data_IF_087995209651
#
_entry.id   IF_087995209651
#
_cell.length_a   1.000
_cell.length_b   1.000
_cell.length_c   1.000
_cell.angle_alpha   90.00
_cell.angle_beta   90.00
_cell.angle_gamma   90.00
#
_symmetry.space_group_name_H-M   'P 1'
#
loop_
_entity.id
_entity.type
_entity.pdbx_description
1 polymer ?
#
# COMPACT_ATOMS: atom_id res chain seq x y z
N UNK A 1 15.83 -3.66 -33.04
CA UNK A 1 16.30 -4.61 -32.06
C UNK A 1 15.64 -4.02 -30.82
N UNK A 2 15.20 -4.41 -30.08
CA UNK A 2 13.81 -4.06 -28.70
C UNK A 2 14.93 -3.32 -27.73
N UNK A 3 14.33 -2.17 -27.26
CA UNK A 3 15.20 -1.73 -26.22
C UNK A 3 15.39 -2.42 -24.81
N UNK A 4 16.37 -2.66 -24.57
CA UNK A 4 16.52 -3.44 -22.75
C UNK A 4 15.00 -2.41 -22.35
N UNK A 5 14.20 -3.41 -21.29
CA UNK A 5 13.16 -3.14 -20.47
C UNK A 5 13.77 -2.74 -19.16
N UNK A 6 14.25 -1.85 -18.33
CA UNK A 6 14.65 -1.59 -17.29
C UNK A 6 13.18 -1.74 -16.32
N UNK A 7 13.74 -2.81 -15.37
CA UNK A 7 12.82 -2.82 -14.55
C UNK A 7 13.15 -2.24 -12.94
N UNK A 8 12.26 -0.67 -12.61
CA UNK A 8 12.79 -0.31 -11.25
C UNK A 8 12.11 -1.50 -10.39
N UNK A 9 13.07 -1.17 -9.43
CA UNK A 9 12.42 -2.00 -8.31
C UNK A 9 12.01 -1.42 -6.87
N UNK A 10 12.78 0.10 -6.65
CA UNK A 10 12.36 0.61 -5.72
C UNK A 10 11.78 2.35 -6.35
N UNK A 11 11.32 2.99 -5.41
CA UNK A 11 11.10 4.58 -5.58
C UNK A 11 10.32 5.36 -4.61
N UNK A 12 10.53 6.50 -4.46
CA UNK A 12 10.01 7.42 -3.73
C UNK A 12 8.60 8.19 -4.30
N UNK A 13 7.70 8.09 -3.16
CA UNK A 13 6.06 8.85 -3.00
C UNK A 13 6.04 9.67 -2.34
N UNK A 14 5.99 11.46 -2.95
CA UNK A 14 5.68 12.44 -1.77
C UNK A 14 4.08 12.61 -1.60
N UNK A 15 3.36 12.38 -1.01
CA UNK A 15 1.95 12.44 -0.66
C UNK A 15 1.59 14.32 -1.07
N UNK A 16 0.69 14.30 -1.56
CA UNK A 16 0.07 15.64 -2.16
C UNK A 16 -0.23 16.41 -0.76
N UNK A 17 -0.76 16.07 0.29
CA UNK A 17 -1.19 16.62 1.69
C UNK A 17 -0.18 16.46 3.10
N UNK A 18 -0.04 17.34 3.67
CA UNK A 18 0.78 17.42 5.14
C UNK A 18 2.08 17.83 4.49
N UNK A 19 2.49 18.54 3.68
CA UNK A 19 3.50 18.67 2.69
C UNK A 19 3.30 20.12 2.40
N UNK A 20 2.44 20.66 2.93
CA UNK A 20 2.25 22.55 2.28
C UNK A 20 3.37 23.12 3.49
N UNK A 21 3.79 23.94 2.60
CA UNK A 21 4.93 24.79 3.46
C UNK A 21 6.17 23.88 4.30
N UNK A 22 6.17 22.71 4.19
CA UNK A 22 7.51 21.86 4.69
C UNK A 22 8.21 21.60 3.48
N UNK A 23 10.03 22.51 4.06
CA UNK A 23 10.98 22.66 3.65
C UNK A 23 11.16 21.11 2.77
N UNK A 24 12.08 20.57 1.76
CA UNK A 24 12.44 19.26 1.10
C UNK A 24 12.88 18.65 1.54
N UNK A 25 13.75 18.27 3.10
CA UNK A 25 13.92 17.88 4.42
C UNK A 25 13.17 17.59 4.93
N UNK A 26 12.16 18.20 5.21
CA UNK A 26 10.97 17.73 6.25
C UNK A 26 10.04 17.63 5.81
N UNK A 27 9.94 17.44 4.20
CA UNK A 27 8.78 16.64 3.75
C UNK A 27 8.31 15.17 3.99
N UNK A 28 7.08 14.85 4.39
CA UNK A 28 6.75 13.46 4.82
C UNK A 28 7.12 12.70 2.80
N UNK A 29 8.21 11.61 3.03
CA UNK A 29 8.20 10.70 1.86
C UNK A 29 7.76 8.92 2.18
N UNK A 30 7.35 8.73 1.37
CA UNK A 30 7.04 7.63 1.70
C UNK A 30 8.05 6.53 0.37
N UNK A 31 9.20 5.67 0.97
CA UNK A 31 9.74 4.64 -0.18
C UNK A 31 9.01 3.49 0.04
N UNK A 32 9.14 3.13 -1.28
CA UNK A 32 8.31 1.79 -1.38
C UNK A 32 9.03 1.13 -2.52
N UNK A 33 9.38 -0.53 -2.26
CA UNK A 33 9.77 -1.56 -3.36
C UNK A 33 8.65 -2.27 -3.92
N UNK A 34 9.20 -2.16 -4.97
CA UNK A 34 8.25 -3.76 -5.97
C UNK A 34 8.55 -5.53 -4.76
N UNK A 35 6.93 -5.71 -5.05
CA UNK A 35 7.56 -7.45 -4.42
C UNK A 35 7.75 -8.07 -5.42
N UNK A 36 8.84 -9.13 -5.41
CA UNK A 36 8.83 -10.59 -5.81
C UNK A 36 7.41 -11.23 -5.96
N UNK A 37 7.04 -11.69 -6.86
CA UNK A 37 6.09 -12.77 -7.64
C UNK A 37 5.55 -14.03 -6.30
N UNK A 38 6.78 -14.49 -5.64
CA UNK A 38 6.87 -15.01 -4.54
C UNK A 38 6.22 -14.55 -3.11
N UNK A 39 6.18 -12.93 -2.99
CA UNK A 39 5.70 -12.03 -2.11
C UNK A 39 4.66 -12.00 -2.46
N UNK A 40 4.47 -11.74 -3.37
CA UNK A 40 2.86 -11.67 -3.93
C UNK A 40 1.71 -12.75 -4.05
N UNK A 41 2.51 -13.79 -3.72
CA UNK A 41 1.89 -15.34 -4.18
C UNK A 41 1.13 -15.21 -2.73
N UNK A 42 2.30 -15.16 -1.39
CA UNK A 42 2.28 -15.11 0.06
C UNK A 42 1.10 -14.26 0.46
N UNK A 43 1.25 -13.05 -0.30
CA UNK A 43 -0.51 -12.05 0.25
C UNK A 43 -1.15 -12.74 -0.31
N UNK A 44 -1.93 -12.79 -1.66
CA UNK A 44 -2.95 -13.24 -1.88
C UNK A 44 -3.41 -15.28 -1.37
N UNK A 45 -2.68 -15.74 -1.06
CA UNK A 45 -2.85 -16.61 -0.07
C UNK A 45 -3.17 -16.52 1.44
N UNK A 46 -2.56 -15.40 1.98
CA UNK A 46 -3.14 -15.28 2.89
C UNK A 46 -4.59 -14.51 3.15
N UNK A 47 -4.32 -13.12 2.32
CA UNK A 47 -5.95 -12.38 1.83
C UNK A 47 -7.07 -12.96 1.74
N UNK A 48 -6.50 -14.29 1.30
CA UNK A 48 -8.16 -15.39 0.98
C UNK A 48 -8.27 -16.23 2.13
N UNK A 49 -7.27 -16.39 2.94
CA UNK A 49 -7.67 -17.25 4.31
C UNK A 49 -8.08 -15.76 4.78
N UNK A 50 -8.04 -14.33 5.12
CA UNK A 50 -8.62 -13.65 6.09
C UNK A 50 -9.85 -13.24 5.54
N UNK A 51 -10.42 -13.41 3.96
CA UNK A 51 -11.67 -12.82 3.41
C UNK A 51 -12.91 -14.29 3.49
N UNK A 52 -12.18 -15.29 4.29
CA UNK A 52 -12.89 -16.29 5.05
C UNK A 52 -12.97 -17.59 3.54
N UNK A 53 -14.61 -18.09 3.81
CA UNK A 53 -14.61 -19.13 2.91
C UNK A 53 -15.23 -19.07 1.35
N UNK A 54 -14.95 -19.66 0.56
CA UNK A 54 -14.92 -19.28 -0.89
C UNK A 54 -16.89 -19.84 -0.88
N UNK A 55 -17.41 -19.25 -1.29
CA UNK A 55 -18.81 -19.04 -1.27
C UNK A 55 -18.86 -20.09 -2.51
N UNK A 56 -19.95 -20.88 -2.62
CA UNK A 56 -20.70 -21.43 -3.71
C UNK A 56 -20.76 -20.44 -4.85
N UNK A 57 -20.61 -21.64 -6.36
CA UNK A 57 -20.21 -20.58 -7.25
C UNK A 57 -21.80 -20.59 -8.12
N UNK A 58 -22.31 -20.96 -7.46
CA UNK A 58 -23.87 -20.44 -7.61
C UNK A 58 -24.65 -19.36 -6.90
N UNK A 59 -23.87 -19.09 -5.56
CA UNK A 59 -24.35 -17.78 -5.22
C UNK A 59 -23.82 -16.45 -6.01
N UNK A 60 -24.00 -16.07 -7.15
CA UNK A 60 -23.27 -15.20 -7.67
C UNK A 60 -22.74 -13.96 -6.66
N UNK A 61 -23.83 -13.45 -5.78
CA UNK A 61 -23.82 -12.47 -4.95
C UNK A 61 -23.07 -12.20 -3.63
N UNK A 62 -22.78 -13.74 -3.14
CA UNK A 62 -22.25 -13.85 -1.90
C UNK A 62 -20.52 -13.78 -2.81
N UNK A 63 -20.42 -14.63 -4.00
CA UNK A 63 -18.98 -14.63 -4.33
C UNK A 63 -18.60 -12.79 -4.61
N UNK A 64 -19.12 -11.95 -5.18
CA UNK A 64 -19.42 -11.06 -5.41
C UNK A 64 -18.41 -10.63 -4.55
N UNK A 65 -19.48 -10.38 -3.36
CA UNK A 65 -19.39 -9.65 -2.26
C UNK A 65 -17.58 -10.02 -1.42
N UNK A 66 -17.47 -11.89 -1.76
CA UNK A 66 -16.32 -12.10 -0.97
C UNK A 66 -15.29 -11.84 -2.04
N UNK A 67 -15.02 -12.09 -3.28
CA UNK A 67 -13.79 -11.48 -3.93
C UNK A 67 -13.71 -10.10 -3.87
N UNK A 68 -14.71 -8.93 -3.87
CA UNK A 68 -14.23 -7.56 -3.47
C UNK A 68 -13.42 -7.73 -1.84
N UNK A 69 -14.06 -8.25 -0.84
CA UNK A 69 -13.08 -8.55 0.37
C UNK A 69 -11.93 -9.35 -0.01
N UNK A 70 -12.01 -10.03 -0.37
CA UNK A 70 -10.67 -10.82 -0.68
C UNK A 70 -9.25 -9.94 -1.44
N UNK A 71 -9.93 -9.23 -2.28
CA UNK A 71 -9.04 -8.28 -3.39
C UNK A 71 -8.56 -6.69 -2.58
N UNK A 72 -9.49 -6.39 -1.64
CA UNK A 72 -9.20 -5.21 -0.68
C UNK A 72 -8.02 -5.97 0.26
N UNK A 73 -8.34 -6.85 1.08
CA UNK A 73 -7.39 -6.99 1.81
C UNK A 73 -6.22 -7.59 1.27
N UNK A 74 -5.96 -7.90 -0.05
CA UNK A 74 -4.86 -8.23 -0.91
C UNK A 74 -4.20 -6.67 -1.25
N UNK A 75 -4.73 -6.04 -1.35
CA UNK A 75 -4.27 -4.77 -1.58
C UNK A 75 -3.74 -4.40 -0.29
N UNK A 76 -4.15 -3.95 0.02
CA UNK A 76 -3.70 -3.35 1.45
C UNK A 76 -2.69 -3.78 2.27
N UNK A 77 -2.66 -5.37 2.12
CA UNK A 77 -1.31 -6.62 2.75
C UNK A 77 -0.27 -5.99 1.64
N UNK A 78 -0.60 -5.58 0.65
CA UNK A 78 0.67 -5.71 -0.50
C UNK A 78 0.71 -4.26 -0.01
N UNK A 79 0.35 -3.03 -0.81
CA UNK A 79 0.64 -1.79 -0.20
C UNK A 79 1.54 -1.58 1.26
N UNK A 80 0.79 -2.72 2.39
CA UNK A 80 1.64 -2.48 3.59
C UNK A 80 2.94 -3.11 3.73
N UNK A 81 3.09 -4.24 2.23
CA UNK A 81 4.79 -5.35 2.52
C UNK A 81 5.70 -4.08 1.52
N UNK A 82 4.96 -3.01 0.38
CA UNK A 82 5.75 -2.13 -0.53
C UNK A 82 6.42 -1.22 -0.11
N UNK A 83 5.73 -0.35 1.13
CA UNK A 83 6.51 0.47 1.99
C UNK A 83 7.42 0.09 3.04
N UNK A 84 8.67 0.50 3.01
CA UNK A 84 9.82 -0.25 3.25
C UNK A 84 10.25 1.19 4.37
N UNK A 85 9.91 2.35 4.37
CA UNK A 85 10.13 3.17 5.26
C UNK A 85 9.25 4.83 5.19
N UNK A 86 8.62 5.09 5.90
CA UNK A 86 8.25 7.06 5.99
C UNK A 86 8.77 7.86 6.83
N UNK A 87 9.20 8.64 6.11
CA UNK A 87 10.06 9.64 6.75
C UNK A 87 9.05 10.91 7.44
N UNK A 88 9.32 11.73 8.45
CA UNK A 88 8.72 12.72 8.89
C UNK A 88 7.41 12.44 9.20
N UNK A 89 6.58 11.05 9.49
CA UNK A 89 5.52 11.32 9.53
C UNK A 89 5.01 10.94 11.45
N UNK A 90 4.65 11.96 12.09
CA UNK A 90 3.88 11.70 13.22
C UNK A 90 2.88 11.98 13.44
N UNK A 91 1.99 11.71 14.30
CA UNK A 91 0.32 11.46 14.82
C UNK A 91 0.77 11.93 16.22
N UNK A 92 -0.34 12.90 16.66
CA UNK A 92 -0.77 13.32 17.89
C UNK A 92 -2.12 12.41 18.40
N UNK A 93 -2.08 11.76 19.01
CA UNK A 93 -3.60 10.77 19.63
C UNK A 93 -3.52 11.04 21.05
N UNK A 94 -4.53 11.78 21.88
CA UNK A 94 -4.92 11.95 22.77
C UNK A 94 -3.30 12.12 23.88
N UNK A 95 -3.04 13.28 23.18
CA UNK A 95 -1.51 13.94 23.67
C UNK A 95 -0.51 13.26 23.39
N UNK A 96 -0.27 11.60 23.16
CA UNK A 96 0.48 10.95 22.67
C UNK A 96 1.39 11.03 21.09
N UNK A 97 2.55 11.19 21.22
CA UNK A 97 3.23 11.39 19.63
C UNK A 97 3.20 9.98 19.14
N UNK A 98 2.71 9.84 17.91
CA UNK A 98 3.54 8.29 17.54
C UNK A 98 3.81 8.67 16.53
N UNK A 99 5.13 7.87 16.29
CA UNK A 99 6.28 8.06 14.81
C UNK A 99 5.48 7.29 13.72
N UNK A 100 5.16 7.14 12.36
CA UNK A 100 4.71 5.96 11.59
C UNK A 100 5.79 6.07 10.84
N UNK A 101 6.83 5.20 10.61
CA UNK A 101 7.68 4.77 10.28
C UNK A 101 7.47 3.42 8.87
N UNK A 102 6.67 3.09 9.02
CA UNK A 102 6.62 1.80 8.15
C UNK A 102 4.88 1.64 7.72
N UNK A 103 4.40 0.90 6.74
CA UNK A 103 3.07 -0.16 5.99
C UNK A 103 2.22 -0.05 7.60
N UNK A 104 3.09 -0.92 8.49
CA UNK A 104 2.15 -1.56 9.24
C UNK A 104 2.21 -0.71 10.55
N UNK A 105 2.63 0.32 10.44
CA UNK A 105 2.25 1.27 11.67
C UNK A 105 0.96 2.08 11.16
N UNK A 106 0.81 2.59 9.51
CA UNK A 106 0.10 3.40 9.29
C UNK A 106 -1.21 2.94 8.67
N UNK A 107 -1.26 1.53 8.42
CA UNK A 107 -2.26 0.78 8.56
C UNK A 107 -3.35 0.34 9.70
N UNK A 108 -2.68 0.72 11.34
CA UNK A 108 -3.01 0.21 12.72
C UNK A 108 -4.07 0.54 13.19
N UNK A 109 -5.32 1.75 12.36
CA UNK A 109 -5.94 2.23 12.81
C UNK A 109 -5.77 3.36 13.73
N UNK A 110 -4.75 4.00 13.25
CA UNK A 110 -4.84 5.33 13.18
C UNK A 110 -5.70 6.20 12.41
N UNK A 111 -5.80 7.59 13.22
CA UNK A 111 -6.75 8.40 11.90
C UNK A 111 -6.42 9.04 11.18
N UNK A 112 -5.46 7.77 10.05
CA UNK A 112 -4.77 8.55 9.06
C UNK A 112 -5.12 7.72 7.84
N UNK A 113 -6.77 7.66 7.87
CA UNK A 113 -7.47 6.55 6.70
C UNK A 113 -7.55 7.67 5.37
N UNK A 114 -7.17 8.85 5.29
CA UNK A 114 -7.03 9.61 4.48
C UNK A 114 -5.56 9.30 3.84
N UNK A 115 -4.26 9.25 4.11
CA UNK A 115 -3.18 8.81 4.10
C UNK A 115 -3.25 7.65 3.40
N UNK A 116 -3.46 6.47 4.11
CA UNK A 116 -3.81 5.27 4.16
C UNK A 116 -4.56 5.11 2.50
N UNK A 117 -5.73 5.71 2.26
CA UNK A 117 -6.43 5.62 0.90
C UNK A 117 -5.56 6.57 -0.57
N UNK A 118 -4.63 7.17 -0.07
CA UNK A 118 -3.91 8.15 -1.34
C UNK A 118 -2.92 6.89 -1.57
N UNK A 119 -2.09 6.85 -0.44
CA UNK A 119 -1.20 5.90 -0.77
C UNK A 119 -1.36 4.59 -1.36
N UNK A 120 -2.94 3.82 -0.78
CA UNK A 120 -3.14 2.63 -2.08
C UNK A 120 -3.45 3.00 -2.82
N UNK A 121 -4.10 4.23 -2.97
CA UNK A 121 -4.37 4.70 -4.91
C UNK A 121 -3.43 4.92 -5.69
N UNK A 122 -2.54 5.59 -4.98
CA UNK A 122 -1.37 5.63 -6.15
C UNK A 122 -0.35 4.95 -6.19
N UNK A 123 -0.26 3.55 -5.06
CA UNK A 123 0.61 2.47 -5.35
C UNK A 123 -0.09 1.09 -6.20
N UNK A 124 -1.50 1.10 -5.76
CA UNK A 124 -1.71 0.15 -5.95
C UNK A 124 -1.79 -0.33 -7.76
N UNK A 125 -1.39 1.12 -8.48
CA UNK A 125 -1.67 1.32 -9.98
C UNK A 125 -0.06 1.27 -10.12
N UNK A 126 0.67 0.77 -9.31
CA UNK A 126 2.26 0.58 -9.76
C UNK A 126 2.72 -0.17 -10.18
N UNK A 127 3.45 -1.01 -11.62
CA UNK A 127 4.26 -1.85 -11.62
C UNK A 127 5.40 -1.75 -12.04
N UNK A 128 6.72 -2.50 -11.35
CA UNK A 128 7.89 -1.89 -11.49
C UNK A 128 8.42 -1.77 -13.43
N UNK A 129 7.71 -2.10 -14.32
CA UNK A 129 8.22 -1.88 -15.38
C UNK A 129 7.86 -0.53 -16.05
N UNK A 130 8.35 0.10 -16.05
CA UNK A 130 8.63 1.86 -16.37
C UNK A 130 7.64 2.53 -16.85
N UNK A 131 7.32 3.67 -15.78
CA UNK A 131 6.46 4.95 -16.62
C UNK A 131 7.35 5.76 -16.31
N UNK A 132 8.48 6.03 -17.16
CA UNK A 132 9.23 7.88 -16.99
C UNK A 132 8.36 8.96 -16.88
N UNK A 133 7.76 9.77 -16.17
CA UNK A 133 6.96 10.89 -15.66
C UNK A 133 8.78 11.99 -15.74
#
# INVERSE_FOLDING_TARGET
>A
MAEPITIARDGVYVPSWGNKGRKKDERITVHYRFLTFEEEEKIYGRARREAGEVPEKQDSRAYDAWYVEYLSQAWLLRVKKMITEIENLSVSIDGQVIEVKDGETLFSGLPLVELANEILHELKGLTSVDKKK
#
